data_IF_286947258206
#
_entry.id   IF_286947258206
#
_cell.length_a   1.000
_cell.length_b   1.000
_cell.length_c   1.000
_cell.angle_alpha   90.00
_cell.angle_beta   90.00
_cell.angle_gamma   90.00
#
_symmetry.space_group_name_H-M   'P 1'
#
loop_
_entity.id
_entity.type
_entity.pdbx_description
1 polymer ?
#
# COMPACT_ATOMS: atom_id res chain seq x y z
N UNK A 1 -2.66 -10.34 27.44
CA UNK A 1 -4.21 -10.55 27.18
C UNK A 1 -4.76 -9.04 26.12
N UNK A 2 -5.83 -9.40 25.54
CA UNK A 2 -6.69 -8.79 25.11
C UNK A 2 -7.14 -6.80 26.03
N UNK A 3 -7.32 -7.34 27.31
CA UNK A 3 -7.44 -6.52 28.41
C UNK A 3 -6.49 -5.81 29.01
N UNK A 4 -5.22 -6.19 28.56
CA UNK A 4 -3.92 -5.89 29.40
C UNK A 4 -3.65 -4.64 28.60
N UNK A 5 -3.19 -3.14 29.41
CA UNK A 5 -2.32 -2.32 28.87
C UNK A 5 -1.39 -2.14 28.16
N UNK A 6 -1.47 -2.17 26.66
CA UNK A 6 -0.34 -2.21 25.88
C UNK A 6 0.84 -1.57 26.29
N UNK A 7 2.12 -2.07 25.75
CA UNK A 7 3.60 -1.42 26.10
C UNK A 7 3.43 0.08 25.01
N UNK A 8 4.07 0.39 25.47
CA UNK A 8 3.80 2.09 25.10
C UNK A 8 4.92 1.51 23.95
N UNK A 9 5.40 2.18 22.71
CA UNK A 9 6.16 1.54 21.47
C UNK A 9 7.64 2.71 22.25
N UNK A 10 7.50 4.10 22.64
CA UNK A 10 8.36 4.51 23.34
C UNK A 10 9.12 4.00 24.61
N UNK A 11 8.54 2.90 24.96
CA UNK A 11 9.49 1.94 25.88
C UNK A 11 10.45 0.94 24.99
N UNK A 12 10.19 0.88 24.01
CA UNK A 12 10.71 -0.02 22.65
C UNK A 12 11.84 0.30 22.23
N UNK A 13 11.50 1.67 21.56
CA UNK A 13 12.03 2.35 20.57
C UNK A 13 12.73 3.38 21.42
N UNK A 14 13.23 4.06 20.99
CA UNK A 14 14.39 5.21 21.56
C UNK A 14 14.18 6.25 20.84
N UNK A 15 12.63 7.02 21.02
CA UNK A 15 11.77 7.39 19.78
C UNK A 15 11.80 9.12 20.38
N UNK A 16 11.84 9.96 20.04
CA UNK A 16 11.39 11.42 20.71
C UNK A 16 9.56 11.38 21.07
N UNK A 17 9.62 12.13 21.68
CA UNK A 17 8.00 12.68 22.17
C UNK A 17 7.46 13.21 20.98
N UNK A 18 8.22 13.55 19.65
CA UNK A 18 7.47 14.38 18.47
C UNK A 18 7.29 13.62 17.31
N UNK A 19 8.22 12.12 17.62
CA UNK A 19 8.00 11.35 16.58
C UNK A 19 6.86 10.68 16.18
N UNK A 20 6.39 10.38 14.72
CA UNK A 20 4.88 9.82 14.30
C UNK A 20 5.59 8.25 13.70
N UNK A 21 5.00 7.48 13.78
CA UNK A 21 5.44 6.10 13.22
C UNK A 21 4.19 6.08 12.23
N UNK A 22 5.08 6.06 11.16
CA UNK A 22 4.66 5.85 9.82
C UNK A 22 4.13 4.74 9.33
N UNK A 23 5.09 4.10 9.37
CA UNK A 23 4.66 1.94 9.01
C UNK A 23 5.51 1.47 9.93
N UNK A 24 4.53 -0.01 10.37
CA UNK A 24 5.56 -0.80 10.54
C UNK A 24 5.47 -2.23 10.16
N UNK A 25 6.70 -2.69 9.75
CA UNK A 25 6.68 -3.40 8.73
C UNK A 25 7.32 -5.14 9.27
N UNK A 26 6.51 -6.64 9.44
CA UNK A 26 7.34 -7.45 9.80
C UNK A 26 8.58 -7.87 9.00
N UNK A 27 9.27 -8.64 9.16
CA UNK A 27 10.83 -8.65 8.72
C UNK A 27 10.78 -10.40 8.79
N UNK A 28 11.44 -10.76 7.79
CA UNK A 28 11.89 -12.44 7.86
C UNK A 28 12.82 -13.00 8.95
N UNK A 29 12.50 -14.18 9.25
CA UNK A 29 13.07 -14.14 10.76
C UNK A 29 14.43 -15.08 10.30
N UNK A 30 14.91 -15.36 8.76
CA UNK A 30 16.00 -15.57 8.33
C UNK A 30 16.89 -14.20 7.64
N UNK A 31 17.91 -14.06 8.14
CA UNK A 31 18.46 -12.44 7.84
C UNK A 31 19.55 -13.39 6.61
N UNK A 32 20.03 -14.69 6.45
CA UNK A 32 20.19 -15.10 5.35
C UNK A 32 19.66 -14.86 3.81
N UNK A 33 18.09 -14.88 3.86
CA UNK A 33 17.57 -13.99 2.82
C UNK A 33 17.53 -13.17 2.65
N UNK A 34 17.62 -12.18 3.62
CA UNK A 34 17.56 -10.43 3.17
C UNK A 34 18.36 -10.00 1.75
N UNK A 35 19.51 -10.84 1.52
CA UNK A 35 20.55 -10.35 0.32
C UNK A 35 19.48 -10.42 -0.78
N UNK A 36 18.49 -11.36 -0.76
CA UNK A 36 17.45 -11.63 -1.93
C UNK A 36 16.53 -10.98 -1.95
N UNK A 37 16.35 -10.13 -1.28
CA UNK A 37 15.02 -8.87 -1.00
C UNK A 37 15.37 -7.28 -1.06
N UNK A 38 14.63 -7.26 -1.92
CA UNK A 38 14.11 -5.43 -1.97
C UNK A 38 13.25 -4.97 -1.06
N UNK A 39 14.04 -3.97 -0.39
CA UNK A 39 12.66 -2.91 0.64
C UNK A 39 12.63 -1.67 -0.72
N UNK A 40 11.55 -1.53 -0.44
CA UNK A 40 10.93 -0.05 -1.36
C UNK A 40 10.09 0.69 -0.28
N UNK A 41 11.21 2.08 -0.59
CA UNK A 41 10.33 3.52 0.39
C UNK A 41 9.55 3.91 -0.70
N UNK A 42 8.15 4.55 -0.42
CA UNK A 42 7.35 5.28 -0.95
C UNK A 42 7.08 6.63 -0.45
N UNK A 43 7.16 7.76 -1.16
CA UNK A 43 6.84 9.40 -0.39
C UNK A 43 5.25 9.97 -0.50
N UNK A 44 4.76 10.57 0.37
CA UNK A 44 3.73 11.42 -0.36
C UNK A 44 3.60 11.98 -1.38
N UNK A 45 5.17 12.89 -2.31
CA UNK A 45 5.26 13.72 -2.87
C UNK A 45 5.85 12.49 -4.27
N UNK A 46 5.77 11.58 -3.97
CA UNK A 46 5.73 10.33 -5.36
C UNK A 46 6.96 9.99 -5.37
N UNK A 47 7.96 10.08 -4.68
CA UNK A 47 9.59 9.66 -4.72
C UNK A 47 9.19 8.51 -4.19
N UNK A 48 10.02 7.20 -4.63
CA UNK A 48 10.54 5.82 -4.71
C UNK A 48 11.84 5.68 -4.43
N UNK A 49 12.16 4.60 -3.68
CA UNK A 49 13.56 4.36 -3.38
C UNK A 49 13.64 2.81 -3.32
N UNK A 50 14.30 2.12 -3.66
CA UNK A 50 15.00 0.79 -3.74
C UNK A 50 16.32 0.31 -3.05
N UNK A 51 16.27 -0.16 -2.02
CA UNK A 51 17.61 -0.84 -1.55
C UNK A 51 17.62 -2.78 -1.15
N UNK A 52 18.40 -3.22 -0.82
CA UNK A 52 18.82 -4.18 -0.62
C UNK A 52 17.99 -4.07 1.08
N UNK A 53 17.30 -5.47 1.74
CA UNK A 53 16.78 -5.50 3.06
C UNK A 53 18.45 -5.83 3.93
N UNK A 54 19.18 -6.25 3.13
CA UNK A 54 20.78 -6.77 3.26
C UNK A 54 21.23 -5.53 4.57
N UNK A 55 21.14 -3.75 3.63
CA UNK A 55 21.58 -2.64 3.87
C UNK A 55 21.00 -2.14 5.50
N UNK A 56 19.91 -3.06 5.67
CA UNK A 56 19.12 -2.76 7.42
C UNK A 56 19.62 -4.37 8.47
N UNK A 57 20.37 -4.69 7.90
CA UNK A 57 20.92 -5.99 9.13
C UNK A 57 21.45 -5.14 10.42
N UNK A 58 22.62 -4.20 10.42
CA UNK A 58 23.01 -3.63 11.78
C UNK A 58 21.95 -2.27 11.91
N UNK A 59 21.46 -2.33 12.56
CA UNK A 59 20.52 -1.05 13.35
C UNK A 59 21.61 -1.17 14.31
N UNK A 60 21.86 0.15 14.70
CA UNK A 60 21.69 0.98 16.11
C UNK A 60 20.44 1.51 16.72
N UNK A 61 20.59 1.24 18.29
CA UNK A 61 19.21 1.58 19.24
C UNK A 61 18.97 2.97 18.73
N UNK A 62 20.29 3.49 17.95
CA UNK A 62 19.35 5.19 17.84
C UNK A 62 18.64 5.09 16.48
N UNK A 63 18.22 3.82 15.95
CA UNK A 63 17.80 3.43 14.44
C UNK A 63 18.85 4.26 13.30
N UNK A 64 18.21 3.87 11.91
CA UNK A 64 19.03 4.15 10.70
C UNK A 64 18.12 4.77 9.96
N UNK A 65 19.12 6.32 9.33
CA UNK A 65 18.03 7.00 8.53
C UNK A 65 18.33 6.15 6.87
N UNK A 66 16.97 5.74 6.44
CA UNK A 66 16.78 4.73 4.97
C UNK A 66 16.72 5.74 3.91
N UNK A 67 15.90 6.90 3.92
CA UNK A 67 15.94 7.65 3.09
C UNK A 67 15.92 8.73 3.48
N UNK A 68 16.78 10.28 2.60
CA UNK A 68 16.14 11.62 2.77
C UNK A 68 15.07 11.92 2.01
N UNK A 69 14.17 12.60 2.91
CA UNK A 69 13.20 13.58 3.02
C UNK A 69 13.34 14.94 2.53
N UNK A 70 11.95 15.68 1.39
CA UNK A 70 12.14 16.79 1.32
C UNK A 70 11.21 17.13 2.44
N UNK A 71 11.31 18.94 2.42
CA UNK A 71 9.93 19.53 3.16
C UNK A 71 8.85 19.11 3.16
N UNK A 72 7.81 18.81 3.94
CA UNK A 72 6.81 18.53 3.65
C UNK A 72 6.36 17.02 3.28
N UNK A 73 7.75 16.50 3.19
CA UNK A 73 7.22 15.05 2.17
C UNK A 73 7.32 14.05 3.70
N UNK A 74 6.52 12.86 3.29
CA UNK A 74 6.31 11.82 4.26
C UNK A 74 6.45 10.46 3.53
N UNK A 75 7.22 9.58 4.34
CA UNK A 75 7.12 8.07 4.26
C UNK A 75 5.55 7.51 4.29
N UNK A 76 4.79 6.96 2.88
CA UNK A 76 3.34 6.65 3.25
C UNK A 76 3.48 5.00 3.42
N UNK A 77 4.64 4.60 2.90
CA UNK A 77 4.84 2.76 2.85
C UNK A 77 6.33 2.57 2.28
N UNK A 78 6.48 1.08 3.10
CA UNK A 78 7.64 0.23 2.84
C UNK A 78 7.17 -0.76 2.90
N UNK A 79 7.82 -1.43 2.07
CA UNK A 79 7.11 -2.90 1.95
C UNK A 79 8.75 -3.82 1.17
N UNK A 80 8.68 -5.11 1.81
CA UNK A 80 9.72 -5.84 0.55
C UNK A 80 9.16 -6.44 -0.70
N UNK A 81 9.87 -6.50 -1.35
CA UNK A 81 9.49 -6.68 -3.07
C UNK A 81 10.94 -7.83 -3.43
N UNK A 82 10.49 -8.54 -4.06
CA UNK A 82 11.70 -9.49 -5.16
C UNK A 82 11.68 -8.43 -6.24
N UNK A 83 12.73 -8.74 -7.30
CA UNK A 83 12.84 -8.11 -8.58
C UNK A 83 12.39 -8.27 -9.11
N UNK A 84 11.26 -9.46 -9.57
CA UNK A 84 10.76 -9.59 -10.88
C UNK A 84 8.72 -9.07 -10.27
N UNK A 85 8.84 -8.37 -9.14
CA UNK A 85 7.00 -7.77 -8.79
C UNK A 85 7.27 -6.49 -9.27
N UNK A 86 6.15 -5.80 -9.50
CA UNK A 86 5.58 -4.90 -10.13
C UNK A 86 4.95 -3.94 -8.24
N UNK A 87 5.65 -2.87 -8.98
CA UNK A 87 5.04 -1.75 -7.53
C UNK A 87 3.96 -1.06 -8.39
N UNK A 88 2.64 -0.74 -7.10
CA UNK A 88 2.21 -0.06 -7.68
C UNK A 88 1.65 1.02 -6.52
N UNK A 89 1.75 2.18 -7.23
CA UNK A 89 0.87 3.38 -6.06
C UNK A 89 0.05 3.90 -6.62
N UNK A 90 -0.59 4.34 -5.51
CA UNK A 90 -2.35 5.15 -5.67
C UNK A 90 -2.41 6.34 -5.33
N UNK A 91 -3.33 7.52 -5.61
CA UNK A 91 -2.67 8.99 -4.95
C UNK A 91 -4.47 8.88 -4.70
N UNK A 92 -4.18 9.80 -4.00
CA UNK A 92 -5.42 10.78 -3.33
C UNK A 92 -6.70 11.15 -4.45
N UNK A 93 -6.44 11.67 -5.19
CA UNK A 93 -7.19 11.84 -5.92
C UNK A 93 -7.76 10.57 -7.25
N UNK A 94 -7.72 9.49 -6.69
CA UNK A 94 -7.82 8.38 -7.67
C UNK A 94 -6.93 7.92 -9.15
N UNK A 95 -5.50 8.59 -9.15
CA UNK A 95 -4.93 8.21 -9.93
C UNK A 95 -3.49 7.01 -9.26
N UNK A 96 -3.62 5.86 -10.35
CA UNK A 96 -2.60 5.00 -9.97
C UNK A 96 -1.41 4.77 -11.02
N UNK A 97 -0.25 4.39 -10.40
CA UNK A 97 0.64 4.08 -11.22
C UNK A 97 1.37 2.62 -11.26
N UNK A 98 1.04 2.05 -11.93
CA UNK A 98 2.02 0.09 -12.18
C UNK A 98 3.32 0.32 -12.63
N UNK A 99 4.44 -0.31 -12.54
CA UNK A 99 6.18 -0.20 -12.98
C UNK A 99 6.50 -1.53 -12.24
N UNK A 100 7.39 -1.85 -13.29
CA UNK A 100 8.15 -3.20 -12.63
C UNK A 100 9.70 -2.80 -12.14
N UNK A 101 9.35 -3.46 -10.52
CA UNK A 101 10.68 -3.34 -9.75
C UNK A 101 11.54 -2.99 -10.41
N UNK A 102 12.19 -3.46 -11.20
CA UNK A 102 13.21 -3.71 -12.47
C UNK A 102 14.10 -1.99 -12.79
N UNK A 103 12.76 -1.45 -12.89
CA UNK A 103 12.45 -0.03 -13.47
C UNK A 103 13.65 0.72 -12.58
N UNK A 104 13.29 0.21 -11.47
CA UNK A 104 13.88 0.84 -10.32
C UNK A 104 15.44 0.43 -9.98
N UNK A 105 16.08 1.82 -9.71
CA UNK A 105 17.85 1.53 -9.36
C UNK A 105 17.71 0.66 -8.27
N UNK A 106 18.93 0.37 -7.84
CA UNK A 106 19.25 -0.25 -6.51
C UNK A 106 20.03 0.69 -6.03
N UNK A 107 20.04 1.59 -4.69
CA UNK A 107 20.14 2.70 -4.22
C UNK A 107 21.46 1.93 -3.24
N UNK A 108 22.64 1.99 -3.22
CA UNK A 108 23.84 1.39 -2.58
C UNK A 108 23.59 2.25 -1.09
N UNK A 109 23.41 3.71 -0.87
CA UNK A 109 23.92 4.63 0.47
C UNK A 109 22.20 4.72 0.35
N UNK A 110 22.29 5.49 1.90
CA UNK A 110 20.97 5.37 2.26
C UNK A 110 20.28 6.90 2.81
N UNK A 111 21.23 8.30 2.23
CA UNK A 111 21.07 9.40 2.31
C UNK A 111 20.32 10.43 0.93
N UNK A 112 19.69 9.58 -0.14
CA UNK A 112 19.54 10.00 -1.14
C UNK A 112 17.37 10.20 -1.23
N UNK A 113 17.00 11.00 -1.64
CA UNK A 113 15.15 10.76 -1.79
C UNK A 113 14.92 9.81 -2.13
N UNK A 114 15.85 9.43 -3.19
CA UNK A 114 15.17 8.41 -4.23
C UNK A 114 15.04 8.98 -6.09
N UNK A 115 14.05 8.64 -6.17
CA UNK A 115 13.94 9.32 -7.57
C UNK A 115 12.40 8.81 -7.78
N UNK A 116 11.92 9.69 -8.77
CA UNK A 116 10.41 9.96 -9.20
C UNK A 116 9.64 8.69 -9.71
N UNK A 117 8.36 8.28 -8.67
CA UNK A 117 7.67 7.07 -9.01
C UNK A 117 6.55 7.23 -10.29
N UNK A 118 5.88 8.35 -9.78
CA UNK A 118 4.59 9.44 -10.31
C UNK A 118 4.63 10.93 -10.31
N UNK A 119 4.26 11.18 -11.21
CA UNK A 119 3.92 12.64 -11.76
C UNK A 119 2.68 13.04 -10.90
N UNK A 120 2.38 13.73 -9.98
CA UNK A 120 1.32 13.96 -9.37
C UNK A 120 1.00 15.15 -9.84
N UNK A 121 -0.27 15.41 -10.07
CA UNK A 121 -1.40 17.08 -10.14
C UNK A 121 -1.38 17.66 -8.98
N UNK A 122 -1.23 18.93 -8.83
CA UNK A 122 -1.57 20.03 -7.71
C UNK A 122 -2.32 19.38 -6.95
N UNK A 123 -1.65 19.66 -5.39
CA UNK A 123 -2.20 19.12 -4.91
C UNK A 123 -2.86 17.44 -4.01
N UNK A 124 -2.25 16.82 -5.19
CA UNK A 124 -2.46 15.22 -4.68
C UNK A 124 -1.34 14.65 -4.14
N UNK A 125 -1.48 13.49 -3.84
CA UNK A 125 -0.90 12.74 -3.15
C UNK A 125 -0.74 11.21 -2.92
N UNK A 126 0.46 10.78 -2.78
CA UNK A 126 0.69 8.95 -2.71
C UNK A 126 -0.11 8.51 -1.62
N UNK A 127 -1.11 7.88 -1.52
CA UNK A 127 -1.29 7.74 -0.62
C UNK A 127 -1.12 5.89 0.01
N UNK A 128 -0.79 5.18 -1.01
CA UNK A 128 -0.51 3.55 -0.79
C UNK A 128 0.68 3.11 -2.22
N UNK A 129 1.40 2.60 -1.20
CA UNK A 129 2.45 1.36 -1.51
C UNK A 129 1.59 0.00 -2.02
N UNK A 130 1.92 -0.53 -2.33
CA UNK A 130 1.29 -2.06 -2.97
C UNK A 130 2.24 -2.67 -4.00
N UNK A 131 2.83 -3.84 -3.82
CA UNK A 131 3.36 -4.83 -4.49
C UNK A 131 2.31 -6.14 -4.88
N UNK A 132 2.97 -6.09 -6.91
CA UNK A 132 2.03 -6.98 -6.82
C UNK A 132 3.12 -8.26 -7.49
N UNK A 133 2.81 -8.98 -7.35
CA UNK A 133 3.13 -10.69 -7.37
C UNK A 133 3.28 -10.98 -8.89
N UNK A 134 4.31 -11.19 -9.57
CA UNK A 134 4.39 -11.57 -10.67
C UNK A 134 3.64 -13.06 -11.12
N UNK A 135 3.11 -13.18 -11.73
CA UNK A 135 2.82 -15.16 -11.64
C UNK A 135 3.24 -15.39 -13.09
N UNK A 136 4.21 -16.31 -13.19
CA UNK A 136 4.93 -16.97 -14.70
C UNK A 136 3.48 -17.43 -15.46
N UNK A 137 2.34 -17.50 -15.03
CA UNK A 137 1.63 -18.19 -15.63
C UNK A 137 0.37 -16.91 -16.45
N UNK A 138 0.16 -16.64 -17.70
CA UNK A 138 -0.60 -15.52 -17.75
C UNK A 138 -1.90 -15.67 -17.69
N UNK A 139 -2.45 -14.84 -16.85
CA UNK A 139 -3.91 -15.06 -16.16
C UNK A 139 -5.13 -14.85 -16.85
N UNK A 140 -4.64 -14.71 -18.34
CA UNK A 140 -5.47 -14.19 -19.17
C UNK A 140 -6.03 -15.48 -20.12
N UNK A 141 -4.83 -16.71 -19.92
CA UNK A 141 -4.79 -18.12 -20.73
C UNK A 141 -5.45 -19.21 -19.58
N UNK A 142 -5.91 -18.83 -18.63
CA UNK A 142 -7.10 -19.71 -17.90
C UNK A 142 -7.87 -19.50 -17.05
N UNK A 143 -8.94 -20.34 -16.99
CA UNK A 143 -10.23 -20.62 -16.25
C UNK A 143 -10.05 -19.49 -14.86
N UNK A 144 -11.14 -19.22 -14.63
CA UNK A 144 -11.33 -18.44 -13.09
C UNK A 144 -10.79 -19.30 -11.79
N UNK A 145 -10.81 -20.82 -11.70
CA UNK A 145 -10.82 -22.00 -11.17
C UNK A 145 -9.28 -21.77 -10.85
N UNK A 146 -8.65 -21.84 -12.08
CA UNK A 146 -7.21 -22.14 -12.05
C UNK A 146 -6.77 -20.52 -11.78
N UNK A 147 -7.16 -19.75 -12.04
CA UNK A 147 -7.00 -18.43 -10.88
C UNK A 147 -6.82 -18.09 -9.94
N UNK A 148 -7.97 -18.78 -9.12
CA UNK A 148 -8.06 -19.11 -7.79
C UNK A 148 -7.22 -19.68 -7.13
N UNK A 149 -6.84 -21.27 -7.80
CA UNK A 149 -6.18 -21.91 -6.83
C UNK A 149 -4.34 -21.69 -7.07
N UNK A 150 -4.17 -20.71 -8.22
CA UNK A 150 -2.68 -20.37 -8.11
C UNK A 150 -2.85 -18.76 -7.73
N UNK A 151 -3.71 -18.09 -6.98
CA UNK A 151 -3.36 -16.94 -6.29
C UNK A 151 -3.63 -15.49 -6.99
N UNK A 152 -4.35 -16.15 -8.12
CA UNK A 152 -4.17 -15.15 -9.40
C UNK A 152 -5.21 -14.26 -9.43
N UNK A 153 -6.22 -14.71 -8.29
CA UNK A 153 -7.75 -13.82 -8.42
C UNK A 153 -7.49 -12.77 -6.83
N UNK A 154 -6.91 -11.79 -7.58
CA UNK A 154 -6.19 -10.62 -6.89
C UNK A 154 -7.03 -9.55 -6.88
N UNK A 155 -7.10 -8.64 -6.53
CA UNK A 155 -8.32 -7.23 -6.58
C UNK A 155 -6.93 -5.97 -5.77
N UNK A 156 -7.33 -4.69 -6.61
CA UNK A 156 -7.13 -3.78 -6.05
C UNK A 156 -8.41 -3.24 -5.39
N UNK A 157 -7.99 -2.98 -4.09
CA UNK A 157 -9.66 -2.53 -3.80
C UNK A 157 -9.13 -1.11 -2.95
N UNK A 158 -9.99 -0.17 -3.40
CA UNK A 158 -10.10 1.69 -3.60
C UNK A 158 -11.28 2.03 -2.65
N UNK A 159 -10.69 2.39 -1.13
CA UNK A 159 -11.78 2.97 -0.54
C UNK A 159 -11.68 4.28 -0.27
N UNK A 160 -12.79 5.20 -0.43
CA UNK A 160 -12.68 6.65 0.00
C UNK A 160 -13.12 7.35 1.04
N UNK A 161 -12.82 8.21 1.48
CA UNK A 161 -12.90 8.95 2.96
C UNK A 161 -14.69 8.73 3.45
N UNK A 162 -15.29 9.39 1.84
CA UNK A 162 -17.17 8.95 2.28
C UNK A 162 -17.94 7.34 2.37
N UNK A 163 -16.56 6.75 2.51
CA UNK A 163 -16.99 5.37 2.22
C UNK A 163 -18.06 4.49 1.33
N UNK A 164 -17.29 4.87 0.10
CA UNK A 164 -17.62 4.56 -0.87
C UNK A 164 -16.49 3.35 -1.27
N UNK A 165 -16.29 2.29 -2.12
CA UNK A 165 -15.15 1.78 -2.74
C UNK A 165 -15.65 0.83 -3.87
N UNK A 166 -14.50 0.02 -3.84
CA UNK A 166 -15.11 -1.06 -4.90
C UNK A 166 -13.51 -1.72 -4.82
N UNK A 167 -13.70 -3.12 -5.17
CA UNK A 167 -12.60 -3.79 -6.01
C UNK A 167 -12.64 -3.85 -7.38
N UNK A 168 -11.12 -3.95 -7.90
CA UNK A 168 -11.10 -3.76 -9.66
C UNK A 168 -9.58 -4.73 -9.98
N UNK A 169 -9.69 -5.56 -10.71
CA UNK A 169 -9.12 -6.71 -10.86
C UNK A 169 -7.40 -6.01 -11.25
N UNK A 170 -6.33 -6.50 -9.97
CA UNK A 170 -5.46 -6.38 -10.35
C UNK A 170 -4.83 -6.29 -12.09
N UNK A 171 -5.18 -7.08 -12.89
CA UNK A 171 -5.12 -6.95 -14.24
C UNK A 171 -5.54 -6.13 -15.02
N UNK A 172 -6.50 -5.33 -15.11
CA UNK A 172 -6.90 -4.23 -15.33
C UNK A 172 -6.25 -2.80 -15.45
N UNK A 173 -4.74 -2.73 -14.26
CA UNK A 173 -3.90 -2.19 -14.02
C UNK A 173 -2.65 -2.38 -15.08
N UNK A 174 -2.34 -1.92 -16.22
CA UNK A 174 -1.81 -2.01 -17.09
C UNK A 174 -0.45 -1.48 -16.77
N UNK A 175 0.89 -2.42 -17.06
CA UNK A 175 2.37 -2.10 -16.13
C UNK A 175 3.00 -0.52 -17.39
N UNK A 176 3.37 -0.05 -16.98
CA UNK A 176 4.10 1.54 -17.55
C UNK A 176 5.41 1.64 -17.28
N UNK A 177 5.98 3.05 -17.13
CA UNK A 177 6.95 3.49 -17.11
C UNK A 177 6.78 4.37 -15.59
N UNK A 178 7.92 3.89 -14.78
CA UNK A 178 7.86 4.99 -13.95
C UNK A 178 7.60 6.41 -14.04
N UNK A 179 7.33 7.28 -12.65
CA UNK A 179 7.38 8.88 -13.39
C UNK A 179 5.96 9.09 -14.10
N UNK A 180 5.39 8.72 -14.78
CA UNK A 180 4.41 9.08 -15.58
C UNK A 180 2.92 9.07 -14.73
N UNK A 181 1.95 9.89 -15.35
CA UNK A 181 0.77 11.07 -14.54
C UNK A 181 -0.13 9.69 -14.44
N UNK A 182 0.15 8.25 -14.53
CA UNK A 182 -0.83 6.91 -14.26
C UNK A 182 -1.91 7.41 -14.99
N UNK A 183 -2.55 6.31 -14.45
CA UNK A 183 -4.41 5.96 -15.20
C UNK A 183 -5.10 6.31 -13.95
N UNK A 184 -6.53 6.12 -14.23
CA UNK A 184 -7.22 6.28 -12.98
C UNK A 184 -7.51 4.83 -12.49
N UNK A 185 -7.71 5.16 -11.89
CA UNK A 185 -8.23 3.64 -10.73
C UNK A 185 -9.30 3.67 -9.78
N UNK A 186 -9.46 4.75 -9.65
CA UNK A 186 -11.14 5.42 -9.09
C UNK A 186 -11.83 7.04 -9.41
N UNK A 187 -12.69 6.93 -9.84
CA UNK A 187 -12.99 8.16 -10.01
C UNK A 187 -13.13 8.98 -8.97
N UNK A 188 -12.91 9.72 -8.55
CA UNK A 188 -13.33 11.23 -7.73
C UNK A 188 -14.24 12.35 -7.55
N UNK A 189 -15.42 12.02 -6.78
CA UNK A 189 -16.44 13.22 -6.85
C UNK A 189 -16.65 13.81 -5.77
N UNK A 190 -17.80 14.71 -5.86
CA UNK A 190 -18.41 15.07 -4.47
C UNK A 190 -18.53 14.27 -3.50
N UNK A 191 -19.41 13.07 -3.96
CA UNK A 191 -19.93 11.84 -3.54
C UNK A 191 -19.50 10.76 -2.91
N UNK A 192 -17.87 10.49 -3.59
CA UNK A 192 -16.91 9.85 -2.60
C UNK A 192 -15.92 10.16 -1.74
N UNK A 193 -15.88 11.61 -2.36
CA UNK A 193 -14.44 12.15 -1.57
C UNK A 193 -13.16 11.97 -2.51
N UNK A 194 -11.74 11.94 -1.36
CA UNK A 194 -10.52 11.59 -1.68
C UNK A 194 -11.04 10.21 -1.43
N UNK A 195 -9.45 8.96 -1.98
CA UNK A 195 -9.09 7.62 -1.83
C UNK A 195 -8.66 7.93 -0.37
N UNK A 196 -9.04 7.22 0.50
CA UNK A 196 -8.39 7.11 1.64
C UNK A 196 -7.10 6.14 2.04
N UNK A 197 -7.63 5.01 1.03
CA UNK A 197 -7.00 3.58 1.08
C UNK A 197 -6.92 2.94 -0.15
N UNK A 198 -5.78 2.51 -0.59
CA UNK A 198 -6.08 1.29 -1.89
C UNK A 198 -5.11 -0.10 -1.36
N UNK A 199 -5.61 -0.79 -1.59
CA UNK A 199 -4.68 -2.18 -0.90
C UNK A 199 -5.01 -3.38 -2.10
N UNK A 200 -4.09 -4.23 -2.18
CA UNK A 200 -3.93 -5.68 -2.93
C UNK A 200 -4.61 -6.63 -1.81
N UNK A 201 -5.98 -7.33 -2.24
CA UNK A 201 -6.80 -8.16 -1.34
C UNK A 201 -7.17 -9.93 -2.35
N UNK A 202 -7.05 -10.66 -1.87
CA UNK A 202 -7.97 -11.53 -2.28
C UNK A 202 -9.35 -11.57 -2.78
N UNK A 203 -10.05 -12.53 -3.41
CA UNK A 203 -11.74 -12.89 -2.61
C UNK A 203 -12.04 -12.95 -1.27
N UNK A 204 -11.30 -13.97 -0.45
CA UNK A 204 -11.67 -14.45 0.74
C UNK A 204 -11.07 -13.54 1.90
N UNK A 205 -10.22 -13.00 1.36
CA UNK A 205 -9.62 -11.94 2.48
C UNK A 205 -10.91 -11.11 3.11
N UNK A 206 -10.54 -10.48 4.43
CA UNK A 206 -11.61 -9.61 5.39
C UNK A 206 -10.38 -8.45 5.48
N UNK A 207 -11.22 -7.44 5.73
CA UNK A 207 -10.57 -5.87 6.28
C UNK A 207 -11.54 -5.56 7.44
N UNK A 208 -10.69 -4.81 7.97
CA UNK A 208 -10.88 -3.79 8.86
C UNK A 208 -10.97 -2.31 8.42
N UNK A 209 -12.06 -1.32 8.42
CA UNK A 209 -12.26 -0.26 7.86
C UNK A 209 -12.34 0.53 9.45
N UNK A 210 -11.65 1.84 9.50
CA UNK A 210 -11.85 2.51 10.42
C UNK A 210 -11.82 4.35 10.14
N UNK A 211 -12.43 4.83 11.10
CA UNK A 211 -12.88 6.35 11.08
C UNK A 211 -12.50 7.43 11.61
N UNK A 212 -12.09 8.53 11.42
CA UNK A 212 -12.27 9.88 12.57
C UNK A 212 -12.59 9.38 13.76
N UNK A 213 -14.11 9.00 13.51
CA UNK A 213 -14.75 9.14 15.21
C UNK A 213 -14.44 7.83 15.84
N UNK A 214 -13.89 7.10 15.18
CA UNK A 214 -13.36 5.92 16.54
C UNK A 214 -14.32 4.50 16.18
N UNK A 215 -15.01 4.91 15.03
CA UNK A 215 -15.86 3.56 14.34
C UNK A 215 -15.20 2.63 13.57
N UNK A 216 -15.18 1.37 14.04
CA UNK A 216 -14.51 0.13 13.23
C UNK A 216 -15.62 -0.52 12.05
N UNK A 217 -15.37 -0.89 11.31
CA UNK A 217 -16.23 -2.34 10.40
C UNK A 217 -15.21 -3.38 10.32
N UNK A 218 -15.66 -4.19 10.53
CA UNK A 218 -14.89 -5.50 9.83
C UNK A 218 -16.07 -6.13 8.78
N UNK A 219 -15.54 -6.49 7.12
CA UNK A 219 -16.39 -6.44 5.88
C UNK A 219 -15.60 -7.46 5.23
N UNK A 220 -15.77 -8.52 4.94
CA UNK A 220 -15.53 -9.59 3.56
C UNK A 220 -15.09 -8.78 2.58
N UNK A 221 -14.07 -9.23 1.63
CA UNK A 221 -14.02 -8.58 0.13
C UNK A 221 -14.55 -9.07 -0.60
N UNK A 222 -14.96 -10.05 -0.58
CA UNK A 222 -16.28 -10.84 -1.66
C UNK A 222 -17.65 -9.68 -1.82
N UNK A 223 -17.85 -9.20 -0.65
CA UNK A 223 -19.00 -8.33 -0.51
C UNK A 223 -19.07 -7.00 -1.15
N UNK A 224 -17.81 -6.40 -1.48
CA UNK A 224 -17.18 -5.49 -2.09
C UNK A 224 -17.47 -5.37 -3.16
N UNK A 225 -18.61 -4.99 -4.48
CA UNK A 225 -18.80 -4.77 -5.70
C UNK A 225 -17.28 -4.71 -6.26
N UNK A 226 -17.18 -5.72 -7.51
CA UNK A 226 -16.18 -5.76 -8.56
C UNK A 226 -16.82 -5.12 -9.53
N UNK A 227 -15.79 -3.73 -9.99
CA UNK A 227 -15.72 -2.82 -10.73
C UNK A 227 -14.90 -2.45 -11.33
N UNK A 228 -14.96 -2.09 -12.68
CA UNK A 228 -13.86 -1.57 -13.49
C UNK A 228 -13.46 -0.06 -12.92
N UNK A 229 -12.35 0.09 -13.30
CA UNK A 229 -11.36 1.37 -12.99
C UNK A 229 -11.96 2.59 -13.07
N UNK A 230 -12.89 3.01 -14.36
CA UNK A 230 -13.57 4.17 -14.41
C UNK A 230 -14.23 4.36 -14.07
N UNK A 231 -15.17 3.97 -12.35
CA UNK A 231 -16.26 3.91 -11.95
C UNK A 231 -15.71 4.91 -10.56
N UNK A 232 -17.12 4.84 -10.17
CA UNK A 232 -17.24 5.98 -8.33
C UNK A 232 -16.75 4.81 -7.24
N UNK A 233 -17.13 3.53 -7.53
CA UNK A 233 -17.02 2.82 -6.33
C UNK A 233 -18.91 2.61 -5.73
N UNK A 234 -19.32 1.67 -4.96
CA UNK A 234 -20.37 1.77 -4.19
C UNK A 234 -20.16 1.94 -2.90
N UNK A 235 -21.44 2.05 -2.17
CA UNK A 235 -20.94 2.72 -0.94
C UNK A 235 -20.80 1.23 0.16
N UNK A 236 -19.80 1.14 0.49
CA UNK A 236 -19.04 0.31 1.37
C UNK A 236 -19.91 0.30 3.14
N UNK A 237 -19.76 1.53 3.68
CA UNK A 237 -20.13 1.95 4.85
C UNK A 237 -20.83 3.05 4.85
N UNK A 238 -21.94 3.28 5.58
CA UNK A 238 -22.90 4.51 5.80
C UNK A 238 -21.96 5.24 6.58
N UNK A 239 -21.51 6.46 6.76
CA UNK A 239 -20.82 7.48 7.35
C UNK A 239 -22.38 7.84 8.46
N UNK A 240 -21.99 8.45 9.67
CA UNK A 240 -22.36 9.58 9.87
C UNK A 240 -22.03 11.13 10.40
N UNK A 241 -22.98 11.75 9.67
CA UNK A 241 -22.64 13.23 9.66
C UNK A 241 -20.82 13.38 8.74
N UNK A 242 -20.16 14.38 9.36
CA UNK A 242 -18.90 14.81 8.71
C UNK A 242 -17.77 13.13 9.31
N UNK A 243 -18.46 12.55 9.83
CA UNK A 243 -17.29 11.09 9.57
C UNK A 243 -16.54 10.66 8.10
N UNK A 244 -15.42 10.73 8.35
CA UNK A 244 -14.59 10.20 7.29
C UNK A 244 -13.84 8.67 7.93
N UNK A 245 -13.81 7.81 6.62
CA UNK A 245 -12.94 7.01 6.61
C UNK A 245 -11.21 7.23 6.66
N UNK A 246 -10.54 6.86 7.80
CA UNK A 246 -9.01 7.35 8.06
C UNK A 246 -8.03 6.20 7.31
N UNK A 247 -8.61 4.86 7.57
CA UNK A 247 -7.40 4.05 7.09
C UNK A 247 -8.66 2.66 6.51
N UNK A 248 -7.96 1.44 5.76
CA UNK A 248 -8.54 0.19 5.38
C UNK A 248 -7.57 -0.69 5.39
N UNK A 249 -7.30 -1.68 6.39
CA UNK A 249 -5.79 -3.09 6.96
C UNK A 249 -6.60 -3.96 6.06
N UNK A 250 -6.11 -5.03 5.84
CA UNK A 250 -6.76 -6.23 5.20
C UNK A 250 -6.06 -7.28 6.51
N UNK A 251 -7.30 -8.43 7.00
CA UNK A 251 -6.74 -9.10 8.33
C UNK A 251 -5.43 -10.42 7.52
N UNK A 252 -4.59 -10.54 8.18
CA UNK A 252 -4.00 -11.78 7.70
C UNK A 252 -4.25 -12.31 8.76
N UNK A 253 -4.80 -13.26 8.19
CA UNK A 253 -5.12 -14.94 8.75
C UNK A 253 -4.09 -15.09 9.34
N UNK A 254 -4.28 -15.65 10.56
CA UNK A 254 -3.11 -15.46 11.73
C UNK A 254 -2.27 -17.31 11.26
N UNK A 255 -1.45 -17.37 10.78
CA UNK A 255 -0.54 -18.38 10.57
C UNK A 255 -0.44 -18.85 12.20
N UNK A 256 -1.64 -20.04 12.24
CA UNK A 256 -1.66 -21.23 13.59
C UNK A 256 -0.11 -21.72 13.29
#
# INVERSE_FOLDING_TARGET
>A
TAASKGKSIFNILPLKNHHAISSIMPLPEDESEWKKLMVIFATSKGNVRKNTLEDFVNINNSGKIAMKLDQDDKIIGVKICKEDEDILLSTQFGKCIRFKSKKLRLFKGRSSKGIKGVQLADKDKVISLSIIENSKIDPKTISEDKKIKNGLNKFILSVSENGYGKRTSYLDYRVTNRGGKGIIGIINSPRNGNIASSLIVGENDEIILSTDKGSIMRCAVKEIRTAGRNTQGVRIKKLSGSEKVVSVIKIEDNIN
#
